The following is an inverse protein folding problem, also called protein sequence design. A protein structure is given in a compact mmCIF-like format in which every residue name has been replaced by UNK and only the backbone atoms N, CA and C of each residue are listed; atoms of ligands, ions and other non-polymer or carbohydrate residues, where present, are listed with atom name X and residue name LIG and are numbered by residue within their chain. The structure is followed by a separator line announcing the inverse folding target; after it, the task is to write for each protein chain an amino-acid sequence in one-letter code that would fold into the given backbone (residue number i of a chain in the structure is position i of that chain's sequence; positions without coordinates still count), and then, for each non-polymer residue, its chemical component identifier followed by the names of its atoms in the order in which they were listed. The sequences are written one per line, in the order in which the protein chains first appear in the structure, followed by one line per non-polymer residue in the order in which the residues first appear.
data_IF_241725942350
#
_entry.id   IF_241725942350
#
_cell.length_a   1.000
_cell.length_b   1.000
_cell.length_c   1.000
_cell.angle_alpha   90.00
_cell.angle_beta   90.00
_cell.angle_gamma   90.00
#
_symmetry.space_group_name_H-M   'P 1'
#
loop_
_entity.id
_entity.type
_entity.pdbx_description
1 polymer ?
#
# COMPACT_ATOMS: atom_id res chain seq x y z
N UNK A 1 16.05 24.90 -1.33
CA UNK A 1 15.86 23.52 -1.16
C UNK A 1 15.00 23.13 -2.25
N UNK A 2 15.55 21.88 -3.00
CA UNK A 2 15.21 21.34 -4.17
C UNK A 2 13.68 20.87 -3.53
N UNK A 3 12.56 21.55 -4.44
CA UNK A 3 11.15 20.66 -4.16
C UNK A 3 11.45 19.85 -4.35
N UNK A 4 10.99 18.51 -3.03
CA UNK A 4 10.55 17.17 -3.61
C UNK A 4 9.76 17.12 -5.09
N UNK A 5 9.99 16.34 -5.59
CA UNK A 5 8.62 16.04 -7.17
C UNK A 5 8.35 14.62 -6.85
N UNK A 6 7.98 14.46 -5.68
CA UNK A 6 7.52 12.68 -4.96
C UNK A 6 6.35 13.00 -4.70
N UNK A 7 4.93 12.48 -5.13
CA UNK A 7 3.78 12.18 -5.40
C UNK A 7 3.33 10.85 -4.69
N UNK A 8 3.00 10.81 -3.62
CA UNK A 8 1.96 9.41 -3.36
C UNK A 8 0.76 9.63 -3.50
N UNK A 9 0.61 8.50 -3.97
CA UNK A 9 -1.05 7.71 -4.17
C UNK A 9 -1.39 6.72 -4.08
N UNK A 10 -2.51 7.02 -2.95
CA UNK A 10 -3.00 5.86 -2.42
C UNK A 10 -4.60 5.21 -3.31
N UNK A 11 -4.80 4.03 -3.53
CA UNK A 11 -5.96 3.59 -3.71
C UNK A 11 -6.90 2.28 -3.03
N UNK A 12 -8.17 2.84 -2.70
CA UNK A 12 -8.58 1.88 -2.53
C UNK A 12 -9.45 0.52 -2.65
N UNK A 13 -9.56 0.10 -1.79
CA UNK A 13 -10.63 -1.29 -2.52
C UNK A 13 -11.50 -1.28 -3.61
N UNK A 14 -12.24 -0.01 -3.93
CA UNK A 14 -13.29 0.21 -4.91
C UNK A 14 -12.51 0.31 -5.95
N UNK A 15 -11.54 0.83 -6.19
CA UNK A 15 -10.39 1.32 -6.81
C UNK A 15 -9.48 -0.19 -7.45
N UNK A 16 -9.68 -1.05 -6.46
CA UNK A 16 -8.76 -2.07 -7.29
C UNK A 16 -9.87 -3.18 -7.05
N UNK A 17 -11.37 -3.55 -7.78
CA UNK A 17 -11.97 -4.53 -7.31
C UNK A 17 -12.15 -5.80 -8.56
N UNK A 18 -11.16 -5.28 -9.65
CA UNK A 18 -10.98 -6.20 -10.85
C UNK A 18 -9.65 -5.83 -11.53
N UNK A 19 -9.46 -6.54 -12.45
CA UNK A 19 -7.96 -6.48 -13.26
C UNK A 19 -8.35 -5.08 -13.92
N UNK A 20 -9.60 -4.77 -14.25
CA UNK A 20 -9.69 -3.49 -15.42
C UNK A 20 -9.37 -2.31 -14.87
N UNK A 21 -9.92 -2.92 -13.27
CA UNK A 21 -9.83 -1.47 -12.52
C UNK A 21 -8.17 -1.30 -12.62
N UNK A 22 -7.04 -2.55 -11.83
CA UNK A 22 -6.01 -2.15 -11.78
C UNK A 22 -5.20 -1.17 -13.06
N UNK A 23 -5.73 -2.04 -14.21
CA UNK A 23 -5.33 -1.19 -15.23
C UNK A 23 -5.71 0.35 -15.63
N UNK A 24 -6.81 0.98 -15.01
CA UNK A 24 -7.08 2.18 -14.72
C UNK A 24 -6.28 2.65 -13.88
N UNK A 25 -5.89 2.22 -12.63
CA UNK A 25 -4.83 2.72 -11.92
C UNK A 25 -3.66 2.53 -12.27
N UNK A 26 -3.36 1.92 -13.12
CA UNK A 26 -1.96 1.90 -13.67
C UNK A 26 -1.64 3.19 -14.77
N UNK A 27 -2.89 3.30 -15.38
CA UNK A 27 -2.83 4.71 -16.65
C UNK A 27 -2.79 5.76 -15.42
N UNK A 28 -3.63 6.15 -14.61
CA UNK A 28 -3.27 7.21 -13.54
C UNK A 28 -1.67 7.74 -13.05
N UNK A 29 -1.03 6.50 -12.39
CA UNK A 29 -0.02 6.40 -12.26
C UNK A 29 1.01 6.92 -13.14
N UNK A 30 0.71 6.14 -14.38
CA UNK A 30 1.78 5.86 -15.46
C UNK A 30 1.80 7.45 -16.34
N UNK A 31 0.39 8.36 -16.40
CA UNK A 31 -0.10 10.15 -16.32
C UNK A 31 0.31 11.25 -15.63
N UNK A 32 0.74 10.57 -14.43
CA UNK A 32 1.20 11.47 -13.15
C UNK A 32 2.96 11.22 -13.42
N UNK A 33 3.64 9.97 -13.84
CA UNK A 33 4.82 9.98 -14.06
C UNK A 33 5.09 10.77 -15.08
N UNK A 34 4.82 10.17 -16.08
CA UNK A 34 4.52 11.42 -17.70
C UNK A 34 5.13 13.12 -17.67
N UNK A 35 3.97 13.32 -15.93
CA UNK A 35 4.25 15.06 -16.41
C UNK A 35 5.38 15.40 -15.30
N UNK A 36 6.51 14.45 -15.29
CA UNK A 36 7.95 14.90 -14.41
C UNK A 36 7.46 14.35 -12.77
N UNK A 37 6.63 14.04 -12.31
CA UNK A 37 6.50 13.29 -10.63
C UNK A 37 7.23 11.87 -10.78
N UNK A 38 7.51 11.44 -9.43
CA UNK A 38 7.80 10.83 -8.98
C UNK A 38 6.87 9.83 -8.08
N UNK A 39 6.43 9.15 -8.62
CA UNK A 39 5.07 8.18 -7.99
C UNK A 39 5.39 7.38 -6.82
N UNK A 40 4.79 7.28 -5.65
CA UNK A 40 5.14 6.28 -4.75
C UNK A 40 3.24 5.60 -4.59
N UNK A 41 3.05 4.23 -4.92
CA UNK A 41 1.40 4.05 -4.86
C UNK A 41 1.33 3.03 -3.75
N UNK A 42 0.38 3.52 -2.66
CA UNK A 42 -0.27 2.82 -1.49
C UNK A 42 -1.58 2.22 -1.73
N UNK A 43 -1.50 0.43 -1.76
CA UNK A 43 -2.88 0.01 -2.09
C UNK A 43 -3.26 -0.48 -0.92
N UNK A 44 -4.63 -0.70 -0.75
CA UNK A 44 -5.31 -1.35 0.13
C UNK A 44 -5.81 -2.74 -0.74
N UNK A 45 -6.45 -3.71 -0.13
CA UNK A 45 -6.60 -5.03 -0.79
C UNK A 45 -7.97 -4.81 -1.62
N UNK A 46 -7.76 -5.91 -2.98
CA UNK A 46 -9.26 -5.89 -3.22
C UNK A 46 -10.53 -5.48 -2.38
N UNK A 47 -11.54 -5.16 -3.65
CA UNK A 47 -12.58 -4.81 -2.76
C UNK A 47 -13.22 -6.21 -2.40
N UNK A 48 -13.56 -6.14 -0.85
CA UNK A 48 -14.41 -7.12 -0.81
C UNK A 48 -13.35 -8.77 0.24
N UNK A 49 -12.17 -8.25 -0.35
CA UNK A 49 -11.31 -9.36 0.09
C UNK A 49 -10.76 -9.24 1.54
N UNK A 50 -11.22 -8.09 2.12
CA UNK A 50 -10.48 -8.17 3.66
C UNK A 50 -11.95 -8.48 4.35
N UNK A 51 -13.14 -8.65 4.10
CA UNK A 51 -14.33 -8.76 4.64
C UNK A 51 -13.81 -10.36 4.42
N UNK A 52 -14.02 -11.01 3.35
CA UNK A 52 -13.64 -12.36 3.16
C UNK A 52 -12.51 -13.15 4.01
N UNK A 53 -12.09 -12.52 4.56
CA UNK A 53 -10.18 -12.98 4.87
C UNK A 53 -10.75 -13.18 6.63
N UNK A 54 -11.74 -11.56 7.40
CA UNK A 54 -12.59 -11.46 8.81
C UNK A 54 -13.25 -12.82 8.65
N UNK A 55 -13.92 -13.29 7.40
CA UNK A 55 -15.00 -14.34 7.87
C UNK A 55 -14.87 -15.76 7.96
N UNK A 56 -13.30 -15.38 7.04
CA UNK A 56 -12.72 -17.04 7.31
C UNK A 56 -11.85 -17.27 8.50
N UNK A 57 -11.56 -16.64 9.45
CA UNK A 57 -11.13 -16.10 10.78
C UNK A 57 -12.37 -16.14 11.63
N UNK A 58 -13.27 -16.14 11.66
CA UNK A 58 -14.31 -16.38 12.20
C UNK A 58 -14.61 -17.65 12.13
N UNK A 59 -14.38 -18.01 11.24
CA UNK A 59 -15.16 -19.76 10.79
C UNK A 59 -14.02 -20.74 11.59
N UNK A 60 -12.92 -20.60 11.79
CA UNK A 60 -12.09 -20.94 12.95
C UNK A 60 -12.25 -21.13 13.93
N UNK A 61 -12.14 -19.54 14.34
CA UNK A 61 -12.32 -18.95 15.97
C UNK A 61 -12.94 -17.94 16.03
N UNK A 62 -13.95 -18.73 17.24
CA UNK A 62 -14.94 -17.84 17.58
C UNK A 62 -14.51 -15.88 17.50
N UNK A 63 -13.38 -16.46 18.56
CA UNK A 63 -12.45 -14.91 18.84
C UNK A 63 -11.15 -15.26 18.22
N UNK A 64 -10.74 -14.61 17.02
CA UNK A 64 -9.90 -14.75 16.34
C UNK A 64 -8.13 -14.23 17.32
N UNK A 65 -7.23 -15.21 17.76
CA UNK A 65 -5.89 -14.73 18.05
C UNK A 65 -5.07 -12.91 17.89
N UNK A 66 -5.12 -12.52 17.97
CA UNK A 66 -4.96 -10.83 17.44
C UNK A 66 -3.55 -11.08 16.67
N UNK A 67 -2.88 -11.78 17.19
CA UNK A 67 -1.36 -11.57 16.39
C UNK A 67 -1.55 -12.30 14.71
N UNK A 68 -2.21 -13.66 15.04
CA UNK A 68 -2.66 -14.40 13.58
C UNK A 68 -3.75 -13.92 12.73
N UNK A 69 -4.90 -12.71 13.44
CA UNK A 69 -5.78 -12.14 13.01
C UNK A 69 -4.84 -11.08 11.48
N UNK A 70 -3.80 -10.89 12.58
CA UNK A 70 -3.22 -9.64 11.70
C UNK A 70 -2.51 -9.90 10.34
N UNK A 71 -2.22 -11.26 10.72
CA UNK A 71 -1.01 -12.06 9.80
C UNK A 71 -2.14 -12.59 8.49
N UNK A 72 -3.41 -12.62 9.01
CA UNK A 72 -4.40 -13.09 7.87
C UNK A 72 -4.91 -12.27 6.84
N UNK A 73 -5.54 -11.32 7.39
CA UNK A 73 -6.30 -9.85 7.11
C UNK A 73 -5.34 -8.87 6.06
N UNK A 74 -3.95 -8.85 6.90
CA UNK A 74 -2.95 -8.50 5.69
C UNK A 74 -2.83 -8.96 4.64
N UNK A 75 -2.34 -9.99 4.06
CA UNK A 75 -2.25 -10.44 3.29
C UNK A 75 -3.06 -10.19 1.72
N UNK A 76 -4.06 -9.68 2.14
CA UNK A 76 -4.63 -8.61 0.85
C UNK A 76 -4.33 -8.03 0.37
N UNK A 77 -3.61 -7.38 1.03
CA UNK A 77 -1.96 -6.06 0.04
C UNK A 77 -1.38 -6.64 -0.44
N UNK A 78 -0.97 -8.03 -0.12
CA UNK A 78 0.19 -8.47 -0.84
C UNK A 78 -0.42 -8.97 -1.88
N UNK A 79 -1.66 -9.26 -2.23
CA UNK A 79 -2.18 -9.42 -3.43
C UNK A 79 -1.89 -8.36 -4.28
N UNK A 80 -2.78 -7.63 -3.96
CA UNK A 80 -3.06 -6.24 -4.55
C UNK A 80 -1.33 -5.42 -5.01
N UNK A 81 -0.64 -5.86 -4.55
CA UNK A 81 1.25 -4.86 -4.65
C UNK A 81 1.46 -5.46 -5.82
N UNK A 82 1.64 -7.15 -5.52
CA UNK A 82 1.93 -7.20 -7.34
C UNK A 82 1.22 -7.71 -8.32
N UNK A 83 -0.11 -7.61 -7.99
CA UNK A 83 -1.07 -7.21 -9.26
C UNK A 83 -1.03 -6.03 -10.07
N UNK A 84 -0.68 -5.08 -9.11
CA UNK A 84 -0.46 -3.51 -9.42
C UNK A 84 0.97 -3.48 -10.27
N UNK A 85 1.61 -3.78 -9.79
CA UNK A 85 3.55 -3.94 -10.28
C UNK A 85 3.48 -5.07 -11.48
N UNK A 86 2.60 -6.00 -11.52
CA UNK A 86 2.75 -6.74 -12.47
C UNK A 86 1.85 -6.00 -13.77
N UNK A 87 0.95 -4.92 -13.55
CA UNK A 87 0.03 -4.15 -14.21
C UNK A 87 0.86 -3.11 -14.86
N UNK A 88 1.62 -2.32 -13.98
CA UNK A 88 2.42 -1.26 -14.68
C UNK A 88 3.35 -1.72 -15.45
N UNK A 89 4.40 -2.93 -15.10
CA UNK A 89 5.28 -3.28 -16.14
C UNK A 89 4.84 -3.64 -17.42
N UNK A 90 3.56 -4.22 -17.56
CA UNK A 90 2.83 -4.39 -18.89
C UNK A 90 2.51 -2.86 -19.13
N UNK A 91 2.60 -2.07 -18.77
CA UNK A 91 2.59 -0.81 -19.37
C UNK A 91 3.84 0.15 -19.48
N UNK A 92 4.74 -0.73 -19.39
CA UNK A 92 6.62 -0.66 -19.79
C UNK A 92 6.54 0.79 -18.61
N UNK A 93 5.88 0.70 -17.17
CA UNK A 93 6.60 1.32 -16.03
C UNK A 93 7.37 0.63 -14.98
N UNK A 94 8.39 0.85 -14.54
CA UNK A 94 9.23 -0.13 -14.10
C UNK A 94 8.42 0.15 -12.48
N UNK A 95 8.80 -0.61 -11.83
CA UNK A 95 7.69 -0.71 -10.89
C UNK A 95 7.94 -2.07 -9.92
N UNK A 96 8.31 -2.13 -8.56
CA UNK A 96 8.65 -2.92 -7.48
C UNK A 96 7.39 -3.09 -6.42
N UNK A 97 7.03 -3.99 -5.61
CA UNK A 97 6.38 -4.17 -5.04
C UNK A 97 7.02 -4.34 -3.48
N UNK A 98 6.40 -3.83 -2.73
CA UNK A 98 6.68 -3.89 -0.84
C UNK A 98 5.54 -4.09 -0.02
N UNK A 99 6.03 -5.08 0.76
CA UNK A 99 5.62 -5.30 2.08
C UNK A 99 5.66 -4.52 3.07
N UNK A 100 4.85 -4.55 4.23
CA UNK A 100 5.49 -3.52 5.72
C UNK A 100 7.10 -3.94 5.82
N UNK A 101 6.90 -5.10 5.83
CA UNK A 101 8.50 -5.92 6.28
C UNK A 101 9.21 -5.61 5.43
N UNK A 102 9.11 -5.48 4.32
CA UNK A 102 10.62 -5.33 3.26
C UNK A 102 10.87 -4.06 2.96
N UNK A 103 9.47 -3.17 3.27
CA UNK A 103 9.76 -1.61 3.70
C UNK A 103 10.33 -1.32 4.72
N UNK A 104 10.36 -1.88 6.04
CA UNK A 104 10.41 -1.50 7.29
C UNK A 104 9.82 -0.34 7.92
N UNK A 105 8.39 -0.34 7.42
CA UNK A 105 7.08 0.14 8.15
C UNK A 105 7.20 -0.27 9.82
N UNK A 106 7.82 -0.11 10.69
CA UNK A 106 7.41 -0.30 11.72
C UNK A 106 6.62 0.50 12.77
N UNK A 107 5.95 -0.62 13.72
CA UNK A 107 4.47 -0.19 14.57
C UNK A 107 4.65 -0.59 15.93
N UNK A 108 3.96 -0.44 17.06
CA UNK A 108 3.88 -0.69 18.41
C UNK A 108 3.13 -2.24 17.94
N UNK A 109 3.04 -2.81 19.49
CA UNK A 109 2.78 -3.95 19.40
C UNK A 109 1.03 -4.27 19.70
N UNK A 110 0.43 -3.18 19.38
CA UNK A 110 -1.19 -3.11 19.67
C UNK A 110 -1.49 -3.88 18.43
N UNK A 111 -2.00 -5.07 18.14
CA UNK A 111 -2.27 -5.74 17.03
C UNK A 111 -3.83 -4.87 16.94
N UNK A 112 -4.22 -5.04 15.75
CA UNK A 112 -6.01 -4.70 15.07
C UNK A 112 -5.61 -2.88 15.41
N UNK A 113 -4.74 -2.07 16.00
CA UNK A 113 -4.47 -0.92 15.97
C UNK A 113 -3.63 -0.30 16.56
N UNK A 114 -2.37 -0.74 15.35
CA UNK A 114 -0.84 -0.39 15.77
C UNK A 114 -0.82 1.22 15.45
N UNK A 115 0.44 1.59 16.06
CA UNK A 115 0.16 2.90 15.61
C UNK A 115 1.88 3.07 14.77
N UNK A 116 1.87 3.83 13.87
CA UNK A 116 3.41 3.75 13.20
C UNK A 116 4.40 4.49 13.90
N UNK A 117 5.54 4.16 14.04
CA UNK A 117 6.57 4.66 14.57
C UNK A 117 7.91 5.24 14.38
N UNK A 118 7.88 4.27 12.74
CA UNK A 118 8.97 5.15 11.89
C UNK A 118 9.19 3.78 10.67
N UNK A 119 9.02 4.66 9.72
CA UNK A 119 9.65 3.98 8.14
C UNK A 119 11.25 4.35 7.63
N UNK A 120 11.32 2.82 7.11
CA UNK A 120 13.11 3.39 6.46
C UNK A 120 12.63 3.63 4.68
N UNK A 121 13.19 4.68 4.78
CA UNK A 121 12.57 4.91 3.32
C UNK A 121 13.93 5.04 2.24
N UNK A 122 15.09 4.37 2.75
CA UNK A 122 15.98 4.23 1.84
C UNK A 122 16.05 3.66 0.51
N UNK A 123 15.65 2.22 0.76
CA UNK A 123 15.20 1.38 -0.25
C UNK A 123 14.57 2.10 -1.39
N UNK A 124 13.14 2.48 -1.12
CA UNK A 124 12.08 3.58 -1.84
C UNK A 124 12.71 4.67 -2.24
N UNK A 125 13.51 5.39 -1.62
CA UNK A 125 14.49 6.49 -2.55
C UNK A 125 15.57 6.26 -3.53
N UNK A 126 16.16 4.83 -3.22
CA UNK A 126 17.22 4.24 -4.07
C UNK A 126 16.19 4.05 -5.82
N UNK A 127 14.81 3.18 -5.23
CA UNK A 127 14.17 2.85 -6.12
C UNK A 127 13.70 3.87 -6.92
N UNK A 128 13.16 5.03 -6.56
CA UNK A 128 12.76 6.67 -7.33
C UNK A 128 14.15 6.98 -7.69
N UNK A 129 14.94 6.61 -7.10
CA UNK A 129 16.21 7.80 -8.07
C UNK A 129 16.87 6.79 -9.27
N UNK A 130 16.44 5.42 -9.41
CA UNK A 130 16.51 4.59 -10.35
C UNK A 130 15.03 4.45 -11.57
N UNK A 131 14.15 5.68 -11.34
CA UNK A 131 12.80 5.59 -12.03
C UNK A 131 12.44 4.10 -11.73
N UNK A 132 12.24 3.95 -10.76
CA UNK A 132 11.47 2.45 -10.42
C UNK A 132 10.12 3.12 -9.47
N UNK A 133 8.73 2.54 -10.03
CA UNK A 133 8.07 2.88 -8.86
C UNK A 133 7.72 2.22 -7.48
N UNK A 134 7.86 2.51 -7.03
CA UNK A 134 7.31 1.85 -5.53
C UNK A 134 5.94 1.52 -5.32
N UNK A 135 5.53 0.55 -5.22
CA UNK A 135 3.90 -0.34 -4.68
C UNK A 135 3.95 -0.64 -3.43
N UNK A 136 3.37 -0.42 -2.58
CA UNK A 136 3.58 -0.35 -1.31
C UNK A 136 2.36 -0.57 -0.42
N UNK A 137 1.76 -1.91 -0.10
CA UNK A 137 0.80 -2.35 0.98
C UNK A 137 0.95 -1.14 2.49
N UNK A 138 -0.82 -0.87 1.83
CA UNK A 138 -1.44 0.19 2.98
C UNK A 138 -1.71 -1.06 4.39
N UNK A 139 -2.00 -0.56 5.28
CA UNK A 139 -2.82 -0.88 6.18
C UNK A 139 -2.22 -1.70 7.53
N UNK A 140 -0.96 -2.28 6.78
CA UNK A 140 -0.14 -3.13 7.59
C UNK A 140 0.82 -2.59 7.92
N UNK A 141 1.79 -3.18 9.32
CA UNK A 141 3.14 -2.88 9.57
C UNK A 141 3.77 -4.15 10.28
N UNK A 142 5.04 -3.82 10.97
CA UNK A 142 5.63 -4.76 11.95
C UNK A 142 5.93 -4.21 12.71
N UNK A 143 6.30 -4.85 14.21
CA UNK A 143 6.57 -4.85 15.06
C UNK A 143 8.52 -4.60 15.71
N UNK A 144 8.85 -4.84 16.63
CA UNK A 144 9.93 -5.13 17.13
C UNK A 144 10.50 -6.77 16.87
N UNK A 145 9.14 -7.53 17.51
CA UNK A 145 9.57 -8.74 16.95
C UNK A 145 9.67 -9.53 15.98
N UNK A 146 9.32 -8.87 14.99
CA UNK A 146 9.00 -9.62 13.88
C UNK A 146 7.44 -9.39 13.29
N UNK A 147 6.65 -9.35 13.97
CA UNK A 147 5.39 -10.09 13.97
C UNK A 147 4.80 -9.13 12.65
N UNK A 148 3.79 -9.25 12.09
CA UNK A 148 2.66 -8.42 11.28
C UNK A 148 1.92 -7.75 11.88
N UNK A 149 1.88 -6.68 11.67
CA UNK A 149 0.60 -5.68 12.52
C UNK A 149 0.06 -5.27 11.72
N UNK A 150 -1.67 -4.66 12.20
CA UNK A 150 -2.39 -3.93 11.15
C UNK A 150 -2.87 -2.83 12.09
N UNK A 151 -3.01 -1.82 11.28
CA UNK A 151 -3.13 -0.14 11.74
C UNK A 151 -4.87 -0.04 11.63
N UNK A 152 -5.81 -0.94 11.42
CA UNK A 152 -7.46 -0.55 12.19
C UNK A 152 -7.52 -0.06 10.87
N UNK A 153 -8.95 0.57 10.85
CA UNK A 153 -9.88 1.43 9.97
C UNK A 153 -9.29 2.74 9.41
N UNK A 154 -9.13 2.73 8.32
CA UNK A 154 -8.58 3.74 7.65
C UNK A 154 -6.92 3.42 7.27
N UNK A 155 -6.47 2.58 7.81
CA UNK A 155 -5.02 2.06 8.14
C UNK A 155 -4.17 2.27 6.92
N UNK A 156 -4.79 2.24 5.27
CA UNK A 156 -3.71 2.57 3.94
C UNK A 156 -4.05 3.93 3.90
N UNK A 157 -4.91 4.89 4.26
CA UNK A 157 -4.67 6.23 4.16
C UNK A 157 -3.83 6.58 5.03
N UNK A 158 -4.12 6.23 6.38
CA UNK A 158 -2.62 6.26 7.34
C UNK A 158 -0.75 6.38 7.12
N UNK A 159 -0.99 5.11 6.61
CA UNK A 159 0.24 4.56 5.82
C UNK A 159 0.59 5.24 4.53
N UNK A 160 -0.49 5.89 4.08
CA UNK A 160 0.22 6.86 2.36
C UNK A 160 0.18 8.18 3.18
N UNK A 161 -0.05 8.57 4.92
CA UNK A 161 -0.27 10.38 5.12
C UNK A 161 1.23 10.30 5.50
N UNK A 162 1.94 8.94 6.37
CA UNK A 162 3.22 8.77 7.11
C UNK A 162 4.45 8.22 6.49
N UNK A 163 3.64 8.03 4.68
CA UNK A 163 5.13 7.54 4.16
C UNK A 163 5.29 8.68 3.39
N UNK A 164 4.37 9.73 2.68
CA UNK A 164 4.25 11.07 2.41
C UNK A 164 4.80 11.94 3.23
N UNK A 165 4.51 12.02 4.69
CA UNK A 165 5.46 12.59 5.65
C UNK A 165 7.59 12.13 5.17
N UNK A 166 6.99 11.21 5.69
CA UNK A 166 8.87 10.72 5.68
C UNK A 166 9.96 10.65 4.16
N UNK A 167 9.00 10.54 3.18
CA UNK A 167 9.62 10.77 1.97
C UNK A 167 9.78 12.34 1.65
N UNK A 168 8.95 13.12 2.37
CA UNK A 168 8.86 14.97 2.36
C UNK A 168 8.13 15.20 0.70
N UNK A 169 7.11 14.00 0.29
CA UNK A 169 6.31 14.19 -0.85
C UNK A 169 6.27 15.62 -0.81
N UNK A 170 5.95 15.83 -2.29
CA UNK A 170 5.23 17.56 -2.27
C UNK A 170 3.80 17.34 -2.06
N UNK A 171 2.57 15.80 -2.45
CA UNK A 171 1.59 16.09 -2.13
C UNK A 171 1.46 14.33 -1.94
N UNK A 172 0.10 14.35 -1.63
CA UNK A 172 -0.44 12.64 -0.87
C UNK A 172 -1.98 12.82 -1.52
N UNK A 173 -2.22 12.32 -2.85
CA UNK A 173 -3.42 11.89 -3.38
C UNK A 173 -3.99 10.62 -2.80
N UNK A 174 -4.98 10.73 -2.23
CA UNK A 174 -6.24 9.77 -1.83
C UNK A 174 -7.53 9.24 -3.32
N UNK A 175 -7.56 8.61 -3.49
CA UNK A 175 -8.40 8.12 -4.73
C UNK A 175 -9.28 6.90 -3.73
N UNK A 176 -10.69 7.21 -3.59
CA UNK A 176 -11.67 6.48 -3.44
C UNK A 176 -12.22 5.75 -4.40
N UNK A 177 -12.52 5.94 -5.27
CA UNK A 177 -13.45 5.41 -6.81
C UNK A 177 -12.67 6.21 -7.74
N UNK A 178 -12.00 5.30 -8.54
CA UNK A 178 -11.04 5.20 -9.53
C UNK A 178 -12.62 4.30 -10.66
N UNK A 179 -13.30 5.57 -11.37
CA UNK A 179 -14.08 4.69 -12.45
C UNK A 179 -13.20 4.13 -13.66
N UNK A 180 -13.67 3.65 -14.50
CA UNK A 180 -13.25 2.06 -15.50
C UNK A 180 -12.64 3.36 -16.59
N UNK A 181 -12.14 3.19 -17.40
CA UNK A 181 -10.99 3.68 -18.42
C UNK A 181 -11.86 3.95 -18.99
N UNK A 182 -12.55 5.40 -19.61
CA UNK A 182 -13.48 6.11 -20.71
C UNK A 182 -12.74 6.18 -21.87
#
# INVERSE_FOLDING_TARGET
IPMSNIVVQKFGGTSLADTDRFKAVAKIIKDTSKNGKKVVAVVSAMAGETQRLIDLAKEVQEIPDPREYDALISSGEQVSVALLAMTLRNENVNSKSYTAFQLGLRTDDYHGKARINSIDTKNILKDISADITPVITGFQGINEEGDITTLGRGGSDTSAVALAVALQAEECQIYTDVDGVF
#
